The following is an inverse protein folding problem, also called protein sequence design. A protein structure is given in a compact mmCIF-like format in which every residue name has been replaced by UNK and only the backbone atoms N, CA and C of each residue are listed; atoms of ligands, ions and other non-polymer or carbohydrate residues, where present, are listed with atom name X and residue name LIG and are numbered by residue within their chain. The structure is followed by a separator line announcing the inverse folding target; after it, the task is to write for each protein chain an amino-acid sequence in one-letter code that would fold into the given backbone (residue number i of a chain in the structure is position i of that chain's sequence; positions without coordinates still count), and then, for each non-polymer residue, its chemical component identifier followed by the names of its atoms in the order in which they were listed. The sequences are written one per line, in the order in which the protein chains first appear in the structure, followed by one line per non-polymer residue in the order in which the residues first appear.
data_IF_876427526426
#
_entry.id   IF_876427526426
#
_cell.length_a   1.000
_cell.length_b   1.000
_cell.length_c   1.000
_cell.angle_alpha   90.00
_cell.angle_beta   90.00
_cell.angle_gamma   90.00
#
_symmetry.space_group_name_H-M   'P 1'
#
loop_
_entity.id
_entity.type
_entity.pdbx_description
1 polymer ?
#
# COMPACT_ATOMS: atom_id res chain seq x y z
N UNK A 1 15.09 -3.96 2.80
CA UNK A 1 14.88 -2.04 2.70
C UNK A 1 16.20 -1.99 3.48
N UNK A 2 16.19 -0.42 3.15
CA UNK A 2 17.13 0.44 3.90
C UNK A 2 16.74 1.87 4.57
N UNK A 3 17.18 2.38 5.70
CA UNK A 3 16.89 3.15 6.41
C UNK A 3 18.35 3.95 6.64
N UNK A 4 17.98 4.97 6.18
CA UNK A 4 19.16 6.20 5.87
C UNK A 4 18.40 7.23 7.05
N UNK A 5 19.56 7.31 8.07
CA UNK A 5 19.26 8.90 8.89
C UNK A 5 20.57 10.28 8.24
N UNK A 6 19.37 10.81 8.47
CA UNK A 6 20.41 12.54 8.13
C UNK A 6 20.56 12.89 8.67
N UNK A 7 22.13 12.91 8.48
CA UNK A 7 23.17 13.62 9.59
C UNK A 7 23.29 15.08 9.70
N UNK A 8 22.58 15.83 8.90
CA UNK A 8 22.50 17.37 9.03
C UNK A 8 23.86 17.77 8.76
N UNK A 9 24.14 17.47 7.74
CA UNK A 9 25.67 18.23 7.07
C UNK A 9 25.66 17.53 5.53
N UNK A 10 24.47 17.75 5.09
CA UNK A 10 23.75 16.95 3.86
C UNK A 10 24.96 15.27 3.64
N UNK A 11 25.08 14.73 4.29
CA UNK A 11 24.93 13.25 4.45
C UNK A 11 24.21 12.23 4.96
N UNK A 12 24.11 10.99 4.45
CA UNK A 12 23.29 10.16 5.54
C UNK A 12 24.47 8.82 6.16
N UNK A 13 23.63 8.21 6.89
CA UNK A 13 24.19 6.51 7.43
C UNK A 13 23.20 6.09 7.26
N UNK A 14 23.17 4.85 7.13
CA UNK A 14 22.97 3.77 6.71
C UNK A 14 22.38 3.21 8.53
N UNK A 15 21.46 3.12 9.08
CA UNK A 15 21.10 2.45 10.05
C UNK A 15 19.99 1.67 10.36
N UNK A 16 19.68 0.82 9.55
CA UNK A 16 18.87 -0.44 9.45
C UNK A 16 19.09 -1.37 10.55
N UNK A 17 20.00 -1.92 10.81
CA UNK A 17 20.26 -3.12 11.57
C UNK A 17 20.36 -2.36 13.02
N UNK A 18 20.29 -1.20 13.14
CA UNK A 18 20.64 -0.42 14.52
C UNK A 18 18.93 -0.21 14.91
N UNK A 19 18.29 0.22 14.18
CA UNK A 19 16.78 0.44 14.44
C UNK A 19 15.82 0.08 14.77
N UNK A 20 16.10 -1.45 13.87
CA UNK A 20 15.29 -3.17 14.19
C UNK A 20 14.62 -3.20 12.96
N UNK A 21 14.75 -2.50 11.86
CA UNK A 21 14.09 -2.65 10.61
C UNK A 21 14.58 -3.95 9.80
N UNK A 22 13.52 -4.91 9.85
CA UNK A 22 13.59 -6.32 9.03
C UNK A 22 12.41 -6.66 8.18
N UNK A 23 13.27 -6.18 7.01
CA UNK A 23 12.31 -6.26 5.79
C UNK A 23 12.74 -6.77 4.26
N UNK A 24 12.93 -8.34 4.54
CA UNK A 24 13.62 -8.89 2.74
C UNK A 24 12.58 -9.13 2.24
N UNK A 25 11.37 -8.77 2.39
CA UNK A 25 10.38 -8.80 0.81
C UNK A 25 10.91 -7.49 0.01
N UNK A 26 10.07 -7.71 -1.14
CA UNK A 26 9.73 -6.31 -1.90
C UNK A 26 9.30 -5.52 -1.80
N UNK A 27 9.64 -4.36 -1.07
CA UNK A 27 9.36 -3.21 -0.57
C UNK A 27 8.78 -2.30 -1.84
N UNK A 28 7.56 -1.92 -1.61
CA UNK A 28 7.17 -1.02 -3.11
C UNK A 28 6.93 0.69 -2.33
N UNK A 29 6.06 1.09 -1.31
CA UNK A 29 6.16 2.11 -0.54
C UNK A 29 6.35 2.05 0.82
N UNK A 30 6.61 3.54 1.60
CA UNK A 30 6.76 3.80 3.05
C UNK A 30 5.99 4.78 3.19
N UNK A 31 5.17 4.96 4.68
CA UNK A 31 4.68 5.67 5.05
C UNK A 31 4.99 6.20 6.39
N UNK A 32 5.56 7.30 7.31
CA UNK A 32 5.71 7.42 8.75
C UNK A 32 4.70 8.13 9.34
N UNK A 33 4.26 7.88 10.17
CA UNK A 33 2.58 8.59 11.24
C UNK A 33 2.87 7.85 12.41
N UNK A 34 1.94 9.29 13.26
CA UNK A 34 2.16 8.54 15.09
C UNK A 34 0.71 7.53 15.26
N UNK A 35 0.71 6.59 15.13
CA UNK A 35 -0.35 5.43 15.24
C UNK A 35 -0.95 5.44 16.48
N UNK A 36 -0.48 6.06 17.61
CA UNK A 36 -1.07 5.99 18.89
C UNK A 36 -0.93 7.45 19.80
N UNK A 37 -0.31 8.31 19.21
CA UNK A 37 -0.31 9.98 19.51
C UNK A 37 0.47 9.74 20.66
N UNK A 38 1.82 8.88 20.62
CA UNK A 38 2.91 8.97 21.36
C UNK A 38 3.84 9.79 21.07
N UNK A 39 3.75 10.47 20.02
CA UNK A 39 4.46 12.07 19.45
C UNK A 39 5.89 10.94 18.62
N UNK A 40 6.28 9.73 18.28
CA UNK A 40 6.84 8.76 17.46
C UNK A 40 6.37 8.25 16.40
N UNK A 41 6.91 8.81 15.47
CA UNK A 41 6.32 8.36 14.03
C UNK A 41 6.86 6.73 13.95
N UNK A 42 5.29 5.86 13.83
CA UNK A 42 5.83 4.53 13.33
C UNK A 42 5.98 4.48 11.82
N UNK A 43 6.35 2.82 11.12
CA UNK A 43 6.31 2.77 10.19
C UNK A 43 5.55 1.68 9.53
N UNK A 44 4.75 2.53 8.28
CA UNK A 44 4.44 1.16 7.27
C UNK A 44 5.21 1.16 6.06
N UNK A 45 5.37 -0.17 5.95
CA UNK A 45 5.70 -0.81 4.47
C UNK A 45 5.15 -1.10 3.82
N UNK A 46 4.87 -1.21 2.26
CA UNK A 46 4.14 -1.78 1.74
C UNK A 46 4.71 -3.11 0.91
N UNK A 47 4.08 -4.38 0.81
CA UNK A 47 5.26 -5.39 0.48
C UNK A 47 3.95 -5.94 -0.78
N UNK A 48 5.15 -6.40 -2.19
CA UNK A 48 4.32 -6.51 -3.28
C UNK A 48 4.12 -8.04 -3.36
N UNK A 49 4.90 -8.68 -4.12
CA UNK A 49 5.16 -9.89 -4.62
C UNK A 49 5.70 -11.04 -3.40
N UNK A 50 5.90 -12.46 -3.47
CA UNK A 50 7.07 -13.17 -3.10
C UNK A 50 7.50 -13.62 -4.22
N UNK A 51 8.53 -12.27 -4.81
CA UNK A 51 9.47 -12.60 -6.02
C UNK A 51 10.81 -13.28 -5.11
N UNK A 52 11.46 -14.38 -6.07
CA UNK A 52 13.24 -14.71 -5.69
C UNK A 52 13.22 -15.43 -7.42
N UNK A 53 14.59 -14.79 -7.06
CA UNK A 53 15.32 -15.22 -8.75
C UNK A 53 15.54 -16.01 -9.20
N UNK A 54 15.78 -16.96 -7.93
CA UNK A 54 16.10 -18.23 -8.34
C UNK A 54 14.76 -19.33 -8.60
N UNK A 55 13.86 -18.83 -8.12
CA UNK A 55 12.04 -19.63 -8.63
C UNK A 55 11.36 -18.22 -9.68
N UNK A 56 12.15 -18.00 -10.27
CA UNK A 56 11.66 -17.12 -11.76
C UNK A 56 10.88 -17.86 -12.56
N UNK A 57 9.32 -17.57 -12.51
CA UNK A 57 8.54 -18.44 -13.63
C UNK A 57 8.96 -17.70 -15.15
N UNK A 58 9.18 -18.82 -16.08
CA UNK A 58 9.25 -17.99 -17.63
C UNK A 58 7.77 -17.92 -18.18
N UNK A 59 7.69 -16.23 -18.24
CA UNK A 59 6.51 -16.17 -19.12
C UNK A 59 6.28 -15.38 -20.60
N UNK A 60 5.91 -15.68 -21.25
CA UNK A 60 6.10 -15.89 -22.66
C UNK A 60 4.30 -15.16 -22.95
N UNK A 61 4.62 -13.90 -24.18
CA UNK A 61 3.35 -13.30 -25.11
C UNK A 61 3.60 -13.74 -25.73
N UNK A 62 1.94 -13.75 -26.87
CA UNK A 62 1.90 -14.14 -27.99
C UNK A 62 2.25 -12.91 -29.10
N UNK A 63 3.54 -12.82 -29.88
CA UNK A 63 3.79 -11.76 -30.82
C UNK A 63 3.04 -12.12 -32.33
N UNK A 64 2.80 -11.23 -32.97
CA UNK A 64 1.43 -11.46 -34.32
C UNK A 64 2.83 -11.37 -35.27
N UNK A 65 2.80 -12.50 -35.82
CA UNK A 65 3.83 -11.97 -37.57
C UNK A 65 2.77 -11.46 -38.46
N UNK A 66 3.46 -10.78 -39.30
CA UNK A 66 2.78 -10.08 -40.71
C UNK A 66 2.25 -11.23 -41.44
N UNK A 67 2.91 -12.16 -41.34
CA UNK A 67 2.58 -13.18 -42.53
C UNK A 67 1.82 -14.46 -41.72
N UNK A 68 1.37 -14.30 -40.73
CA UNK A 68 0.16 -15.07 -39.86
C UNK A 68 1.16 -16.40 -39.54
N UNK A 69 1.24 -16.37 -37.92
CA UNK A 69 1.82 -17.36 -37.19
C UNK A 69 2.04 -16.91 -35.86
N UNK A 70 1.77 -17.54 -34.93
CA UNK A 70 1.64 -17.02 -33.38
C UNK A 70 3.24 -17.70 -32.68
N UNK A 71 3.95 -16.84 -33.02
CA UNK A 71 5.48 -17.00 -31.76
C UNK A 71 5.29 -16.33 -30.81
N UNK A 72 5.65 -17.28 -29.67
CA UNK A 72 5.50 -16.55 -28.01
C UNK A 72 7.07 -16.03 -27.81
N UNK A 73 7.21 -14.85 -27.75
CA UNK A 73 8.58 -14.28 -26.98
C UNK A 73 8.84 -14.54 -25.50
N UNK A 74 9.62 -14.38 -24.91
CA UNK A 74 9.89 -14.15 -23.30
C UNK A 74 9.53 -12.57 -23.15
N UNK A 75 8.72 -12.98 -22.04
CA UNK A 75 8.20 -11.48 -21.88
C UNK A 75 7.85 -11.44 -20.09
N UNK A 76 7.94 -9.74 -19.51
CA UNK A 76 7.33 -9.98 -18.18
C UNK A 76 6.40 -10.95 -17.93
N UNK A 77 6.15 -11.17 -16.42
CA UNK A 77 5.05 -12.26 -15.86
C UNK A 77 4.41 -10.62 -15.70
N UNK A 78 2.81 -11.35 -15.91
CA UNK A 78 1.71 -11.01 -14.75
C UNK A 78 1.77 -11.01 -13.37
N UNK A 79 1.42 -9.89 -12.39
CA UNK A 79 1.30 -9.94 -11.38
C UNK A 79 0.82 -11.64 -10.73
N UNK A 80 -0.41 -11.48 -10.97
CA UNK A 80 -0.94 -12.68 -10.85
C UNK A 80 -0.58 -13.82 -10.86
N UNK A 81 0.83 -14.05 -11.34
CA UNK A 81 1.51 -15.50 -11.12
C UNK A 81 2.45 -15.66 -10.20
N UNK A 82 2.15 -14.43 -8.75
CA UNK A 82 3.26 -14.38 -8.01
C UNK A 82 2.00 -14.53 -6.75
N UNK A 83 2.23 -14.95 -5.69
CA UNK A 83 1.62 -14.75 -4.49
C UNK A 83 1.88 -13.07 -3.43
N UNK A 84 0.76 -12.58 -3.41
CA UNK A 84 1.06 -11.43 -2.66
C UNK A 84 1.70 -11.61 -1.07
N UNK A 85 2.34 -10.52 -0.52
CA UNK A 85 2.98 -10.09 0.43
C UNK A 85 2.43 -9.47 1.71
N UNK A 86 2.29 -10.59 2.67
CA UNK A 86 1.71 -8.92 3.85
C UNK A 86 2.69 -8.05 4.11
N UNK A 87 1.90 -6.96 4.05
CA UNK A 87 3.03 -5.49 4.84
C UNK A 87 3.29 -5.52 6.00
N UNK A 88 4.13 -5.03 6.29
CA UNK A 88 5.03 -4.13 7.52
C UNK A 88 4.56 -3.28 8.33
N UNK A 89 4.34 -3.01 9.62
CA UNK A 89 3.95 -2.25 10.71
C UNK A 89 4.95 -1.95 11.92
N UNK A 90 6.06 -0.92 11.63
CA UNK A 90 7.20 -0.72 12.67
C UNK A 90 6.60 0.37 13.72
N UNK A 91 6.30 -0.44 15.05
CA UNK A 91 5.95 0.74 16.00
C UNK A 91 7.13 1.10 16.94
N UNK A 92 7.50 2.30 16.77
CA UNK A 92 8.67 3.16 16.90
C UNK A 92 8.67 2.95 18.67
N UNK A 93 9.40 2.49 19.24
CA UNK A 93 9.82 2.76 20.74
C UNK A 93 11.16 3.53 20.81
N UNK A 94 10.62 5.09 20.71
CA UNK A 94 11.77 5.90 21.28
C UNK A 94 13.19 5.59 20.29
N UNK A 95 13.06 5.61 18.94
CA UNK A 95 14.04 5.30 17.83
C UNK A 95 14.14 3.96 17.62
N UNK A 96 13.21 2.88 18.04
CA UNK A 96 13.53 1.74 17.77
C UNK A 96 12.18 0.92 17.40
N UNK A 97 12.42 0.57 16.29
CA UNK A 97 11.26 -0.14 15.66
C UNK A 97 11.51 -1.45 15.54
N UNK A 98 9.78 -1.23 16.13
CA UNK A 98 9.57 -3.17 16.67
C UNK A 98 8.24 -3.32 15.25
N UNK A 99 8.38 -4.58 15.27
CA UNK A 99 7.33 -5.23 13.68
C UNK A 99 6.44 -5.76 14.68
N UNK A 100 5.15 -5.30 14.67
CA UNK A 100 3.90 -4.98 15.26
C UNK A 100 2.91 -5.64 14.05
N UNK A 101 2.99 -5.82 12.75
CA UNK A 101 2.57 -6.37 11.61
C UNK A 101 1.62 -7.20 11.96
N UNK A 102 1.57 -8.34 12.88
CA UNK A 102 0.70 -9.34 13.20
C UNK A 102 -0.56 -8.68 13.96
N UNK A 103 0.21 -8.30 15.56
CA UNK A 103 -0.20 -7.33 15.92
C UNK A 103 -1.13 -6.68 15.98
N UNK A 104 -0.81 -5.55 15.33
CA UNK A 104 -2.24 -4.70 14.85
C UNK A 104 -3.24 -4.91 13.77
N UNK A 105 -2.69 -5.95 13.33
CA UNK A 105 -3.90 -6.29 12.62
C UNK A 105 -3.06 -6.47 10.95
N UNK A 106 -2.59 -5.73 10.20
CA UNK A 106 -2.22 -5.48 9.45
C UNK A 106 -1.63 -6.83 8.42
N UNK A 107 -0.85 -7.67 9.00
CA UNK A 107 0.00 -8.73 8.78
C UNK A 107 -0.76 -9.75 8.75
N UNK A 108 -2.39 -9.62 8.40
CA UNK A 108 -2.99 -11.02 7.92
C UNK A 108 -3.94 -10.39 6.73
N UNK A 109 -3.16 -9.40 5.94
CA UNK A 109 -3.62 -9.64 4.08
C UNK A 109 -2.15 -9.53 3.49
N UNK A 110 -1.72 -9.97 2.66
CA UNK A 110 -1.12 -10.95 1.82
C UNK A 110 -1.77 -10.71 0.20
N UNK A 111 -1.54 -9.06 0.25
CA UNK A 111 -1.67 -8.78 -1.23
C UNK A 111 -0.79 -8.31 -1.59
N UNK A 112 -0.46 -7.61 -2.96
CA UNK A 112 -0.25 -6.54 -3.83
C UNK A 112 0.22 -5.38 -3.59
N UNK A 113 0.72 -4.70 -2.17
CA UNK A 113 0.51 -3.49 -1.91
C UNK A 113 1.57 -2.77 -2.74
N UNK A 114 0.95 -1.64 -3.38
CA UNK A 114 2.01 -0.48 -4.01
C UNK A 114 1.64 0.60 -3.45
N UNK A 115 0.84 1.29 -3.16
CA UNK A 115 0.96 2.89 -2.90
C UNK A 115 0.59 2.98 -1.48
N UNK A 116 0.76 3.62 -0.43
CA UNK A 116 0.36 3.68 1.15
C UNK A 116 0.28 5.39 1.20
N UNK A 117 -0.81 5.64 2.07
CA UNK A 117 -1.65 7.14 2.84
C UNK A 117 -1.73 6.95 3.45
N UNK A 118 -1.03 7.42 4.75
CA UNK A 118 -1.71 7.42 6.29
C UNK A 118 -2.69 8.94 5.98
N UNK A 119 -3.54 9.22 6.94
CA UNK A 119 -4.65 10.19 6.95
C UNK A 119 -5.75 9.79 8.09
N UNK A 120 -6.20 11.13 8.60
CA UNK A 120 -7.46 10.79 9.85
C UNK A 120 -8.74 10.65 8.49
N UNK A 121 -9.12 9.50 7.98
CA UNK A 121 -9.85 9.41 7.71
C UNK A 121 -11.56 9.58 7.89
N UNK A 122 -11.37 9.23 9.08
CA UNK A 122 -12.89 9.07 9.80
C UNK A 122 -13.03 10.16 10.64
N UNK A 123 -12.54 11.05 10.61
CA UNK A 123 -12.28 12.24 11.55
C UNK A 123 -12.20 11.99 13.38
N UNK A 124 -12.03 11.05 13.56
CA UNK A 124 -11.81 10.72 14.98
C UNK A 124 -10.86 11.10 15.69
N UNK A 125 -9.99 11.88 14.81
CA UNK A 125 -8.21 12.18 15.53
C UNK A 125 -7.02 11.50 15.32
N UNK A 126 -7.60 9.77 15.03
CA UNK A 126 -6.57 8.73 14.82
C UNK A 126 -6.34 8.63 13.32
N UNK A 127 -4.97 8.53 13.43
CA UNK A 127 -4.08 8.38 11.72
C UNK A 127 -4.73 6.74 11.62
N UNK A 128 -5.82 6.57 10.59
CA UNK A 128 -5.52 5.40 9.31
C UNK A 128 -4.66 5.50 8.75
N UNK A 129 -4.80 4.33 7.48
CA UNK A 129 -4.30 4.07 6.51
C UNK A 129 -4.68 3.18 5.55
N UNK A 130 -4.70 4.37 4.26
CA UNK A 130 -5.38 3.17 3.25
C UNK A 130 -3.88 2.86 2.70
N UNK A 131 -4.17 1.71 1.43
CA UNK A 131 -3.36 0.57 0.73
C UNK A 131 -3.99 0.41 -0.88
N UNK A 132 -3.38 1.24 -1.90
CA UNK A 132 -3.63 0.40 -2.89
C UNK A 132 -2.77 -0.53 -4.01
N UNK A 133 -3.54 -1.46 -4.04
CA UNK A 133 -2.98 -2.79 -4.32
C UNK A 133 -3.16 -3.39 -6.18
N UNK A 134 -1.79 -3.63 -6.43
CA UNK A 134 -2.32 -4.36 -7.69
C UNK A 134 -2.81 -5.33 -8.10
N UNK A 135 -4.06 -5.16 -8.75
CA UNK A 135 -4.52 -6.15 -8.84
C UNK A 135 -5.89 -6.87 -7.81
N UNK A 136 -5.37 -6.10 -6.49
CA UNK A 136 -6.12 -7.00 -5.30
C UNK A 136 -7.04 -6.03 -4.80
N UNK A 137 -7.46 -6.30 -4.36
CA UNK A 137 -8.58 -5.42 -3.05
C UNK A 137 -8.22 -4.07 -2.57
N UNK A 138 -8.18 -3.50 -2.65
CA UNK A 138 -7.48 -1.68 -2.00
C UNK A 138 -8.08 -1.82 -0.56
N UNK A 139 -7.21 -1.31 0.36
CA UNK A 139 -7.38 -1.70 1.90
C UNK A 139 -7.27 -0.28 2.53
N UNK A 140 -8.50 0.07 3.72
CA UNK A 140 -8.31 0.38 4.66
C UNK A 140 -8.56 0.16 5.74
N UNK A 141 -7.54 0.90 6.35
CA UNK A 141 -7.31 0.38 7.85
C UNK A 141 -7.84 1.45 9.16
N UNK A 142 -8.56 1.39 9.78
CA UNK A 142 -8.92 2.28 10.65
C UNK A 142 -8.27 1.69 11.78
N UNK A 143 -8.05 2.92 12.60
CA UNK A 143 -6.95 3.19 13.72
C UNK A 143 -8.21 2.53 14.76
N UNK A 144 -7.76 2.57 16.16
CA UNK A 144 -8.58 2.34 17.42
C UNK A 144 -7.59 3.70 18.33
N UNK A 145 -6.85 4.45 17.41
CA UNK A 145 -5.56 5.48 18.85
C UNK A 145 -4.71 4.95 19.42
N UNK A 146 -4.42 3.30 19.15
CA UNK A 146 -3.48 2.25 20.30
C UNK A 146 -2.75 1.33 19.02
N UNK A 147 -2.63 1.87 17.61
CA UNK A 147 -1.33 1.36 17.07
C UNK A 147 -2.13 0.11 16.42
N UNK A 148 -3.80 -0.15 16.41
CA UNK A 148 -4.22 -1.46 16.36
C UNK A 148 -5.55 -1.15 14.93
N UNK A 149 -5.87 -1.54 14.37
CA UNK A 149 -6.66 -1.38 12.57
C UNK A 149 -7.29 -2.48 12.20
N UNK A 150 -8.14 -2.26 12.08
CA UNK A 150 -9.06 -3.13 11.81
C UNK A 150 -9.40 -2.62 9.88
N UNK A 151 -9.30 -3.64 8.79
CA UNK A 151 -9.82 -3.31 7.61
C UNK A 151 -10.96 -2.94 7.54
N UNK A 152 -11.11 -2.39 6.49
CA UNK A 152 -12.92 -1.85 6.23
C UNK A 152 -13.51 -1.20 5.10
N UNK A 153 -12.18 -1.90 3.89
CA UNK A 153 -11.89 -1.25 2.81
C UNK A 153 -13.22 -1.31 2.01
N UNK A 154 -14.11 -2.73 2.11
CA UNK A 154 -15.45 -3.28 1.26
C UNK A 154 -16.44 -2.35 2.19
N UNK A 155 -16.40 -2.26 3.24
CA UNK A 155 -17.67 -1.94 4.01
C UNK A 155 -17.77 -0.34 3.76
N UNK A 156 -16.71 0.74 3.27
CA UNK A 156 -16.50 1.76 3.44
C UNK A 156 -15.94 1.83 1.53
N UNK A 157 -16.41 1.23 1.12
CA UNK A 157 -16.75 1.39 -0.64
C UNK A 157 -15.53 1.94 -1.02
N UNK A 158 -14.23 2.14 -0.50
CA UNK A 158 -12.67 1.87 -1.45
C UNK A 158 -12.38 0.78 -1.60
N UNK A 159 -12.61 -0.70 -1.20
CA UNK A 159 -11.82 -1.45 -1.67
C UNK A 159 -11.72 -1.97 -3.45
N UNK A 160 -13.16 -1.52 -4.14
CA UNK A 160 -13.19 -1.81 -5.59
C UNK A 160 -13.81 -0.70 -5.92
N UNK A 161 -14.01 -0.50 -7.43
CA UNK A 161 -13.79 0.50 -7.87
C UNK A 161 -15.86 0.46 -8.42
N UNK A 162 -16.45 1.13 -8.66
CA UNK A 162 -18.16 1.74 -8.97
C UNK A 162 -18.48 0.29 -9.72
N UNK A 163 -17.78 -0.60 -10.21
CA UNK A 163 -18.28 -1.61 -10.81
C UNK A 163 -17.91 -3.10 -9.68
N UNK A 164 -17.37 -2.89 -9.03
CA UNK A 164 -16.67 -4.00 -8.20
C UNK A 164 -15.83 -4.64 -8.49
N UNK A 165 -14.94 -4.08 -9.10
CA UNK A 165 -13.94 -4.52 -10.00
C UNK A 165 -12.38 -3.76 -9.42
N UNK A 166 -11.60 -5.50 -8.74
CA UNK A 166 -10.47 -4.76 -8.53
C UNK A 166 -9.28 -4.25 -9.71
N UNK A 167 -8.77 -2.87 -9.44
CA UNK A 167 -8.14 -2.36 -10.00
C UNK A 167 -6.32 -2.77 -10.10
N UNK A 168 -5.46 -2.09 -10.93
CA UNK A 168 -4.26 -2.41 -10.48
C UNK A 168 -3.40 -0.73 -9.84
N UNK A 169 -3.95 -0.64 -9.25
CA UNK A 169 -3.56 0.29 -7.88
C UNK A 169 -2.38 0.12 -7.89
N UNK A 170 -1.32 1.58 -7.96
CA UNK A 170 -0.47 2.25 -8.00
C UNK A 170 -0.29 3.22 -7.19
N UNK A 171 -0.10 4.50 -7.24
CA UNK A 171 0.20 5.59 -6.27
C UNK A 171 -1.52 5.94 -5.71
N UNK A 172 -1.29 6.60 -4.43
CA UNK A 172 -2.43 6.77 -3.65
C UNK A 172 -2.09 8.42 -2.96
N UNK A 173 -2.83 9.29 -3.28
CA UNK A 173 -2.42 10.18 -1.98
C UNK A 173 -4.08 10.64 -1.54
N UNK A 174 -4.02 11.34 -0.72
CA UNK A 174 -5.76 12.02 0.38
C UNK A 174 -5.41 13.39 0.49
N UNK A 175 -7.17 14.16 0.32
CA UNK A 175 -6.70 15.04 0.59
C UNK A 175 -8.51 15.38 0.52
N UNK A 176 -9.07 16.90 1.19
CA UNK A 176 -10.53 17.62 0.58
C UNK A 176 -10.03 18.37 -0.51
N UNK A 177 -11.15 17.09 -2.03
CA UNK A 177 -10.98 18.08 -3.20
C UNK A 177 -12.48 18.80 -3.33
N UNK A 178 -13.23 18.23 -2.61
CA UNK A 178 -14.55 18.94 -2.84
C UNK A 178 -14.85 20.37 -1.52
N UNK A 179 -14.00 20.04 -0.89
CA UNK A 179 -13.97 21.01 0.23
C UNK A 179 -14.91 21.07 1.43
N UNK A 180 -15.24 19.70 1.55
CA UNK A 180 -16.64 18.97 2.42
C UNK A 180 -16.14 18.86 4.16
N UNK A 181 -14.61 19.03 4.20
CA UNK A 181 -13.72 18.80 5.05
C UNK A 181 -13.16 17.44 5.58
N UNK A 182 -13.62 16.46 4.66
CA UNK A 182 -13.23 14.88 4.73
C UNK A 182 -12.38 14.87 4.19
N UNK A 183 -11.42 13.77 3.90
CA UNK A 183 -10.00 13.83 3.19
C UNK A 183 -10.80 12.66 2.42
N UNK A 184 -10.69 12.60 1.12
CA UNK A 184 -11.11 11.77 -0.28
C UNK A 184 -9.62 10.91 -0.61
N UNK A 185 -9.87 10.06 -1.51
CA UNK A 185 -8.79 9.36 -1.94
C UNK A 185 -8.61 9.44 -3.26
N UNK A 186 -7.55 9.20 -3.73
CA UNK A 186 -7.34 9.51 -5.57
C UNK A 186 -6.68 8.25 -5.85
N UNK A 187 -6.57 7.02 -6.10
CA UNK A 187 -5.79 5.81 -6.71
C UNK A 187 -5.29 5.96 -8.02
N UNK A 188 -4.10 6.03 -8.54
CA UNK A 188 -3.68 5.63 -9.76
C UNK A 188 -3.67 4.71 -10.14
N UNK A 189 -3.99 4.13 -11.22
CA UNK A 189 -4.40 2.58 -11.75
C UNK A 189 -2.97 1.97 -12.83
N UNK A 190 -3.19 1.28 -13.34
CA UNK A 190 -1.96 0.89 -14.20
C UNK A 190 -2.29 0.80 -15.98
N UNK A 191 -2.18 1.13 -17.05
CA UNK A 191 -1.89 1.69 -18.24
C UNK A 191 -3.38 0.79 -19.03
N UNK A 192 -4.82 1.07 -18.98
CA UNK A 192 -5.62 0.45 -19.84
C UNK A 192 -7.00 0.64 -18.68
N UNK A 193 -6.40 1.01 -17.18
CA UNK A 193 -7.76 1.36 -16.60
C UNK A 193 -7.36 2.74 -16.35
N UNK A 194 -8.86 3.27 -15.56
CA UNK A 194 -8.96 4.70 -15.32
C UNK A 194 -8.37 5.18 -13.37
N UNK A 195 -8.06 5.71 -13.64
CA UNK A 195 -7.51 6.63 -12.24
C UNK A 195 -9.09 6.46 -11.07
N UNK A 196 -9.26 6.33 -10.22
CA UNK A 196 -10.19 6.06 -9.06
C UNK A 196 -10.27 7.25 -8.31
N UNK A 197 -11.43 8.13 -7.84
CA UNK A 197 -11.53 9.11 -7.12
C UNK A 197 -12.99 8.66 -6.18
N UNK A 198 -12.28 8.34 -5.26
CA UNK A 198 -12.91 8.00 -4.10
C UNK A 198 -13.72 9.41 -2.99
N UNK A 199 -14.63 10.06 -2.93
CA UNK A 199 -15.61 10.97 -2.42
C UNK A 199 -15.76 10.32 -1.18
N UNK A 200 -15.17 11.00 0.29
CA UNK A 200 -16.03 10.66 1.36
C UNK A 200 -17.40 11.79 1.90
N UNK A 201 -18.33 10.69 1.87
CA UNK A 201 -19.19 11.13 2.36
C UNK A 201 -19.34 11.28 3.86
N UNK A 202 -18.38 11.44 4.20
CA UNK A 202 -18.49 11.80 5.88
C UNK A 202 -18.78 10.55 6.81
N UNK A 203 -17.81 10.57 8.06
CA UNK A 203 -18.09 8.88 8.51
C UNK A 203 -17.11 7.84 8.08
N UNK A 204 -16.29 8.28 7.17
CA UNK A 204 -15.42 7.47 6.13
C UNK A 204 -16.13 6.52 5.83
N UNK A 205 -17.09 7.10 4.52
CA UNK A 205 -17.75 5.77 3.95
C UNK A 205 -17.82 6.63 2.40
N UNK A 206 -17.60 5.94 1.53
CA UNK A 206 -16.58 6.63 0.13
C UNK A 206 -18.21 6.30 -1.18
N UNK A 207 -18.08 7.05 -1.65
CA UNK A 207 -18.64 6.98 -3.25
C UNK A 207 -17.53 6.82 -4.04
N UNK A 208 -17.48 5.80 -5.14
CA UNK A 208 -17.07 6.41 -6.69
C UNK A 208 -17.43 7.25 -7.12
N UNK A 209 -16.46 8.41 -8.11
CA UNK A 209 -16.94 9.70 -8.42
C UNK A 209 -16.47 9.83 -9.90
N UNK A 210 -15.50 8.51 -10.22
CA UNK A 210 -14.07 8.30 -11.54
C UNK A 210 -14.72 8.81 -13.02
#
# INVERSE_FOLDING_TARGET
DVFYKNNSDGTFSDITDKVGIDNPSMGMSAAFFDSDNDGWLDLYVTNYVDYSIDDNPECTSPMQYPMGGELYARSYCDPDVFLGVADKFYYNKQGTFIDRSNRSGIGRYALRGMGVVPGDIDDDGDMDIYVANDKDMNLLFINNGKGRFKESALMRGTGYNGNGLAEAGMGVDAGDIDRNGWLDIFVTNYSGETNTLYLNQGNGLFTDET
#
